data_IF_119297215439
#
_entry.id   IF_119297215439
#
_cell.length_a   1.000
_cell.length_b   1.000
_cell.length_c   1.000
_cell.angle_alpha   90.00
_cell.angle_beta   90.00
_cell.angle_gamma   90.00
#
_symmetry.space_group_name_H-M   'P 1'
#
loop_
_entity.id
_entity.type
_entity.pdbx_description
1 polymer ?
#
# COMPACT_ATOMS: atom_id res chain seq x y z
N UNK A 1 17.12 -11.23 22.94
CA UNK A 1 17.86 -12.15 22.11
C UNK A 1 18.02 -11.67 20.41
N UNK A 2 16.54 -10.72 20.07
CA UNK A 2 16.55 -10.07 18.74
C UNK A 2 17.80 -9.12 18.65
N UNK A 3 17.54 -8.25 20.15
CA UNK A 3 18.42 -6.69 20.11
C UNK A 3 19.85 -7.24 19.58
N UNK A 4 20.23 -8.12 20.25
CA UNK A 4 21.94 -8.60 19.75
C UNK A 4 22.34 -8.95 18.54
N UNK A 5 21.27 -9.24 17.76
CA UNK A 5 21.25 -9.86 15.80
C UNK A 5 20.98 -8.52 15.53
N UNK A 6 20.36 -7.72 15.84
CA UNK A 6 20.40 -6.10 15.21
C UNK A 6 21.96 -5.53 15.44
N UNK A 7 22.12 -5.36 16.80
CA UNK A 7 23.48 -5.00 17.06
C UNK A 7 24.55 -5.61 16.27
N UNK A 8 24.86 -7.03 16.23
CA UNK A 8 25.95 -7.66 15.22
C UNK A 8 25.82 -6.68 13.75
N UNK A 9 24.72 -7.22 13.12
CA UNK A 9 24.12 -6.84 12.12
C UNK A 9 24.15 -4.85 11.68
N UNK A 10 24.52 -4.04 12.81
CA UNK A 10 24.55 -3.03 12.44
C UNK A 10 26.26 -2.71 12.71
N UNK A 11 27.36 -3.34 13.36
CA UNK A 11 28.71 -3.90 13.41
C UNK A 11 28.92 -3.79 12.12
N UNK A 12 28.60 -5.15 11.51
CA UNK A 12 28.86 -5.22 9.66
C UNK A 12 28.42 -4.36 9.22
N UNK A 13 27.06 -3.59 9.24
CA UNK A 13 27.24 -2.26 8.36
C UNK A 13 28.12 -1.23 8.43
N UNK A 14 28.08 -1.18 9.56
CA UNK A 14 29.34 -0.18 10.13
C UNK A 14 30.70 -0.57 9.38
N UNK A 15 31.13 -1.63 9.11
CA UNK A 15 32.47 -2.18 8.65
C UNK A 15 33.16 -2.40 10.55
N UNK A 16 33.05 -2.35 11.41
CA UNK A 16 33.30 -3.03 12.83
C UNK A 16 33.52 -4.10 12.96
N UNK A 17 32.79 -5.03 12.34
CA UNK A 17 33.44 -6.53 12.55
C UNK A 17 34.41 -6.54 11.46
N UNK A 18 35.71 -7.36 12.44
CA UNK A 18 36.85 -7.75 11.17
C UNK A 18 37.07 -9.44 10.95
N UNK A 19 35.74 -9.88 11.12
CA UNK A 19 35.85 -11.55 11.04
C UNK A 19 34.04 -11.34 10.57
N UNK A 20 34.20 -12.94 9.63
CA UNK A 20 32.83 -13.53 9.30
C UNK A 20 31.43 -12.91 10.03
N UNK A 21 30.19 -12.46 9.57
CA UNK A 21 29.14 -12.26 10.35
C UNK A 21 28.83 -13.31 10.85
N UNK A 22 28.77 -14.50 10.25
CA UNK A 22 28.31 -15.58 10.54
C UNK A 22 28.67 -16.50 11.37
N UNK A 23 29.91 -16.42 11.37
CA UNK A 23 30.79 -16.39 12.90
C UNK A 23 30.25 -16.08 14.58
N UNK A 24 30.30 -14.53 13.83
CA UNK A 24 29.76 -13.20 15.10
C UNK A 24 27.94 -14.16 15.61
N UNK A 25 27.22 -14.33 14.68
CA UNK A 25 25.78 -14.34 14.83
C UNK A 25 26.06 -16.29 15.74
N UNK A 26 26.79 -16.77 15.03
CA UNK A 26 27.18 -18.06 15.47
C UNK A 26 27.39 -18.04 17.33
N UNK A 27 28.56 -17.21 17.15
CA UNK A 27 29.33 -17.59 18.54
C UNK A 27 27.99 -16.88 20.07
N UNK A 28 27.23 -15.75 19.62
CA UNK A 28 26.17 -15.05 20.17
C UNK A 28 24.77 -15.30 20.52
N UNK A 29 24.77 -16.90 19.90
CA UNK A 29 23.60 -17.52 19.88
C UNK A 29 22.55 -16.70 19.39
N UNK A 30 22.27 -15.81 18.40
CA UNK A 30 21.61 -14.88 18.17
C UNK A 30 20.91 -15.24 16.65
N UNK A 31 21.18 -16.38 16.36
CA UNK A 31 20.17 -17.28 15.26
C UNK A 31 18.68 -16.81 15.40
N UNK A 32 17.42 -16.96 14.48
CA UNK A 32 16.80 -16.93 14.84
C UNK A 32 16.60 -18.42 15.31
N UNK A 33 15.50 -18.20 16.36
CA UNK A 33 15.44 -19.96 17.09
C UNK A 33 14.51 -20.77 16.33
N UNK A 34 14.81 -21.71 16.12
CA UNK A 34 13.42 -23.03 15.57
C UNK A 34 12.16 -22.29 15.94
N UNK A 35 11.99 -22.00 17.07
CA UNK A 35 10.71 -21.94 17.14
C UNK A 35 10.00 -20.42 16.25
N UNK A 36 11.57 -19.79 15.99
CA UNK A 36 10.80 -18.29 15.14
C UNK A 36 10.92 -18.63 13.82
N UNK A 37 11.28 -19.97 13.07
CA UNK A 37 11.13 -20.55 11.84
C UNK A 37 10.06 -20.67 11.94
N UNK A 38 10.12 -22.29 13.05
CA UNK A 38 8.85 -22.36 12.90
C UNK A 38 7.25 -21.60 12.92
N UNK A 39 7.42 -20.49 13.44
CA UNK A 39 6.16 -19.71 13.43
C UNK A 39 6.15 -19.18 12.02
N UNK A 40 7.53 -18.44 11.46
CA UNK A 40 7.30 -17.93 10.35
C UNK A 40 6.70 -18.86 9.21
N UNK A 41 7.49 -20.47 9.44
CA UNK A 41 6.69 -21.61 8.38
C UNK A 41 5.21 -21.54 8.16
N UNK A 42 4.68 -21.76 9.52
CA UNK A 42 3.92 -21.74 10.11
C UNK A 42 2.87 -20.39 9.29
N UNK A 43 2.76 -19.54 9.49
CA UNK A 43 2.44 -18.03 8.89
C UNK A 43 2.17 -18.40 7.55
N UNK A 44 3.11 -18.50 6.96
CA UNK A 44 3.67 -18.70 5.58
C UNK A 44 2.84 -19.62 4.56
N UNK A 45 3.06 -20.90 5.40
CA UNK A 45 2.09 -22.17 4.95
C UNK A 45 0.24 -21.43 5.15
N UNK A 46 0.08 -21.22 6.43
CA UNK A 46 -1.46 -20.53 7.04
C UNK A 46 -2.05 -19.36 5.76
N UNK A 47 -1.17 -18.51 5.10
CA UNK A 47 -1.35 -17.30 4.07
C UNK A 47 -1.34 -18.35 2.67
N UNK A 48 -0.26 -18.84 2.38
CA UNK A 48 -0.03 -19.32 0.99
C UNK A 48 -1.62 -20.43 0.69
N UNK A 49 -1.17 -21.73 2.05
CA UNK A 49 -2.88 -21.90 1.55
C UNK A 49 -4.07 -21.73 1.30
N UNK A 50 -4.51 -20.57 1.88
CA UNK A 50 -5.41 -20.24 2.32
C UNK A 50 -5.63 -19.45 0.89
N UNK A 51 -4.95 -18.91 0.23
CA UNK A 51 -4.37 -18.28 -0.88
C UNK A 51 -5.33 -19.54 -2.38
N UNK A 52 -4.60 -20.49 -1.79
CA UNK A 52 -4.20 -21.68 -2.88
C UNK A 52 -5.44 -22.38 -2.86
N UNK A 53 -5.90 -22.53 -1.98
CA UNK A 53 -7.49 -22.89 -1.84
C UNK A 53 -8.77 -22.15 -2.55
N UNK A 54 -8.67 -21.09 -2.20
CA UNK A 54 -9.59 -19.60 -2.91
C UNK A 54 -9.32 -19.79 -4.09
N UNK A 55 -8.34 -19.71 -4.47
CA UNK A 55 -7.77 -19.49 -6.30
C UNK A 55 -8.33 -21.03 -6.72
N UNK A 56 -7.68 -22.03 -6.18
CA UNK A 56 -8.49 -23.37 -6.82
C UNK A 56 -9.56 -23.49 -6.55
N UNK A 57 -10.87 -22.77 -5.52
CA UNK A 57 -12.28 -22.57 -6.06
C UNK A 57 -12.35 -22.35 -6.99
N UNK A 58 -12.07 -20.66 -7.23
CA UNK A 58 -12.04 -19.81 -7.78
C UNK A 58 -12.34 -20.17 -9.45
N UNK A 59 -10.72 -20.75 -9.59
CA UNK A 59 -10.64 -22.04 -11.37
C UNK A 59 -11.60 -22.75 -11.18
N UNK A 60 -12.04 -23.65 -10.08
CA UNK A 60 -12.76 -24.79 -10.72
C UNK A 60 -14.11 -24.55 -10.85
N UNK A 61 -14.81 -23.24 -10.43
CA UNK A 61 -16.17 -22.57 -10.67
C UNK A 61 -16.20 -21.98 -12.07
N UNK A 62 -14.61 -21.58 -12.10
CA UNK A 62 -14.57 -20.78 -13.96
C UNK A 62 -14.46 -21.69 -14.83
N UNK A 63 -14.06 -23.32 -14.57
CA UNK A 63 -14.25 -24.21 -15.65
C UNK A 63 -15.81 -24.34 -16.12
N UNK A 64 -16.51 -24.10 -15.41
CA UNK A 64 -18.23 -24.06 -15.50
C UNK A 64 -18.93 -25.16 -15.98
N UNK A 65 -18.74 -26.87 -14.94
CA UNK A 65 -18.64 -27.98 -15.40
C UNK A 65 -20.03 -27.76 -15.65
N UNK A 66 -20.32 -28.95 -17.09
CA UNK A 66 -22.06 -28.96 -17.42
C UNK A 66 -22.37 -29.97 -17.03
N UNK A 67 -21.59 -31.12 -16.11
CA UNK A 67 -22.48 -32.16 -15.40
C UNK A 67 -22.98 -31.44 -13.84
N UNK A 68 -22.94 -30.28 -13.78
CA UNK A 68 -23.13 -30.02 -12.43
C UNK A 68 -24.33 -29.17 -12.69
N UNK A 69 -25.63 -29.05 -12.09
CA UNK A 69 -26.27 -28.14 -11.83
C UNK A 69 -26.17 -27.06 -11.19
N UNK A 70 -26.90 -26.03 -11.36
CA UNK A 70 -26.72 -24.49 -11.16
C UNK A 70 -26.99 -24.51 -9.72
N UNK A 71 -27.83 -24.75 -8.91
CA UNK A 71 -28.03 -24.81 -7.82
C UNK A 71 -26.94 -25.61 -6.80
N UNK A 72 -25.90 -26.82 -7.24
CA UNK A 72 -25.12 -27.43 -7.03
C UNK A 72 -23.98 -26.73 -6.79
N UNK A 73 -23.72 -25.88 -8.05
CA UNK A 73 -22.59 -24.93 -7.59
C UNK A 73 -22.65 -23.65 -6.77
N UNK A 74 -23.97 -23.22 -6.87
CA UNK A 74 -23.98 -22.15 -5.71
C UNK A 74 -24.00 -22.81 -4.67
N UNK A 75 -24.55 -23.79 -3.92
CA UNK A 75 -24.84 -23.98 -2.77
C UNK A 75 -23.38 -24.88 -2.31
N UNK A 76 -22.73 -25.40 -2.74
CA UNK A 76 -21.34 -25.81 -3.00
C UNK A 76 -20.77 -24.65 -2.13
N UNK A 77 -20.43 -23.36 -3.43
CA UNK A 77 -19.76 -22.53 -2.72
C UNK A 77 -20.32 -21.46 -1.79
N UNK A 78 -21.37 -21.31 -1.49
CA UNK A 78 -22.35 -20.80 0.17
C UNK A 78 -22.11 -22.24 1.13
N UNK A 79 -22.22 -23.45 1.05
CA UNK A 79 -21.40 -23.81 2.19
C UNK A 79 -19.92 -23.63 2.23
N UNK A 80 -18.74 -23.47 1.16
CA UNK A 80 -17.62 -23.02 2.01
C UNK A 80 -17.83 -21.52 2.38
N UNK A 81 -18.30 -20.55 2.30
CA UNK A 81 -18.54 -19.43 2.59
C UNK A 81 -19.06 -19.36 4.38
N UNK A 82 -20.42 -20.31 4.19
CA UNK A 82 -20.50 -20.37 5.66
C UNK A 82 -19.34 -21.35 6.77
N UNK A 83 -18.69 -22.35 5.98
CA UNK A 83 -17.67 -22.78 6.73
C UNK A 83 -16.50 -21.77 6.94
N UNK A 84 -16.20 -20.48 6.32
CA UNK A 84 -15.60 -19.88 6.55
C UNK A 84 -15.75 -19.33 7.76
N UNK A 85 -17.58 -18.66 7.68
CA UNK A 85 -17.92 -17.67 8.41
C UNK A 85 -17.98 -18.53 9.98
N UNK A 86 -18.03 -19.82 10.11
CA UNK A 86 -18.01 -20.65 11.53
C UNK A 86 -16.53 -20.44 11.57
N UNK A 87 -15.40 -20.67 11.01
CA UNK A 87 -14.02 -21.10 11.03
C UNK A 87 -13.97 -19.01 12.11
N UNK A 88 -14.43 -18.45 11.32
CA UNK A 88 -14.20 -17.27 11.53
C UNK A 88 -14.71 -16.71 13.39
N UNK A 89 -16.07 -17.19 13.34
CA UNK A 89 -16.54 -17.02 14.79
C UNK A 89 -15.82 -17.85 15.82
N UNK A 90 -15.56 -18.70 15.70
CA UNK A 90 -15.03 -19.54 16.61
C UNK A 90 -13.13 -19.24 17.04
N UNK A 91 -12.57 -18.35 15.96
CA UNK A 91 -10.96 -18.23 16.14
C UNK A 91 -11.30 -16.28 17.03
N UNK A 92 -10.23 -16.25 17.56
CA UNK A 92 -10.26 -15.04 18.86
C UNK A 92 -10.13 -13.79 17.89
N UNK A 93 -10.99 -13.17 17.97
CA UNK A 93 -10.37 -11.43 17.54
C UNK A 93 -9.02 -10.99 17.54
N UNK A 94 -8.91 -10.40 16.13
CA UNK A 94 -7.47 -9.98 15.62
C UNK A 94 -6.35 -10.82 15.53
N UNK A 95 -6.55 -12.49 15.59
CA UNK A 95 -5.35 -13.33 14.89
C UNK A 95 -5.58 -13.59 13.94
N UNK A 96 -4.14 -13.73 13.26
CA UNK A 96 -4.05 -13.87 11.54
C UNK A 96 -4.99 -15.17 11.12
N UNK A 97 -4.58 -15.42 11.83
CA UNK A 97 -5.88 -16.88 11.37
C UNK A 97 -7.50 -15.92 10.79
N UNK A 98 -7.87 -15.26 11.97
CA UNK A 98 -9.14 -14.82 11.66
C UNK A 98 -9.23 -13.57 10.14
N UNK A 99 -8.11 -13.17 10.00
CA UNK A 99 -7.83 -12.32 8.97
C UNK A 99 -8.22 -13.17 7.79
N UNK A 100 -7.36 -14.09 8.10
CA UNK A 100 -7.40 -15.28 6.47
C UNK A 100 -8.21 -15.83 6.45
N UNK A 101 -9.35 -15.87 7.13
CA UNK A 101 -10.79 -16.20 7.25
C UNK A 101 -11.57 -15.31 6.46
N UNK A 102 -11.72 -14.20 6.75
CA UNK A 102 -12.30 -13.01 6.14
C UNK A 102 -11.73 -12.74 4.81
N UNK A 103 -10.56 -13.31 4.53
CA UNK A 103 -9.83 -12.71 3.32
C UNK A 103 -10.67 -13.73 2.12
N UNK A 104 -10.47 -15.26 3.14
CA UNK A 104 -11.16 -16.24 2.53
C UNK A 104 -12.76 -16.28 1.94
N UNK A 105 -13.40 -15.99 2.89
CA UNK A 105 -15.13 -15.19 2.40
C UNK A 105 -14.89 -13.99 1.93
N UNK A 106 -14.53 -12.77 1.80
CA UNK A 106 -13.82 -12.07 0.69
C UNK A 106 -14.17 -12.40 -0.80
N UNK A 107 -12.80 -13.35 -0.94
CA UNK A 107 -12.51 -13.62 -1.86
C UNK A 107 -13.58 -14.77 -2.74
N UNK A 108 -14.14 -15.88 -2.26
CA UNK A 108 -15.42 -16.27 -2.50
C UNK A 108 -16.49 -15.38 -2.60
N UNK A 109 -16.68 -14.05 -2.18
CA UNK A 109 -18.11 -13.05 -2.46
C UNK A 109 -17.41 -12.94 -3.89
N UNK A 110 -16.40 -12.69 -4.41
CA UNK A 110 -16.06 -12.49 -5.72
C UNK A 110 -16.51 -13.56 -6.73
N UNK A 111 -16.05 -14.93 -6.35
CA UNK A 111 -15.81 -16.18 -7.07
C UNK A 111 -17.73 -15.97 -7.05
N UNK A 112 -18.86 -15.86 -6.01
CA UNK A 112 -19.99 -15.73 -6.35
C UNK A 112 -20.81 -14.91 -7.15
N UNK A 113 -20.08 -13.54 -7.31
CA UNK A 113 -21.05 -12.94 -8.33
C UNK A 113 -20.26 -13.11 -9.48
N UNK A 114 -19.29 -13.89 -9.70
CA UNK A 114 -18.81 -14.26 -10.87
C UNK A 114 -19.51 -15.17 -11.44
N UNK A 115 -19.70 -16.30 -10.53
CA UNK A 115 -20.79 -17.44 -10.94
C UNK A 115 -21.69 -17.54 -11.02
N UNK A 116 -22.61 -16.08 -10.77
CA UNK A 116 -23.57 -15.61 -10.94
C UNK A 116 -23.87 -15.04 -12.13
N UNK A 117 -22.47 -14.44 -12.82
CA UNK A 117 -22.36 -13.17 -14.18
C UNK A 117 -22.44 -14.54 -15.54
N UNK A 118 -21.86 -15.92 -14.57
CA UNK A 118 -21.89 -16.75 -16.01
C UNK A 118 -22.97 -17.39 -15.83
N UNK A 119 -23.91 -17.70 -15.07
CA UNK A 119 -24.60 -18.29 -14.62
C UNK A 119 -26.07 -17.82 -15.61
N UNK A 120 -26.10 -16.93 -15.34
CA UNK A 120 -27.87 -16.23 -15.83
C UNK A 120 -27.06 -15.51 -16.78
N UNK A 121 -26.25 -15.08 -17.24
CA UNK A 121 -25.27 -14.46 -18.62
C UNK A 121 -26.02 -12.75 -18.11
N UNK A 122 -25.63 -11.82 -16.98
CA UNK A 122 -26.31 -10.70 -16.91
C UNK A 122 -26.34 -9.85 -17.74
N UNK A 123 -25.43 -9.77 -18.94
CA UNK A 123 -25.07 -9.13 -19.86
C UNK A 123 -23.76 -7.81 -19.11
N UNK A 124 -24.26 -7.69 -18.04
CA UNK A 124 -23.29 -6.74 -17.10
C UNK A 124 -21.80 -6.27 -17.34
N UNK A 125 -21.62 -5.11 -17.32
CA UNK A 125 -20.34 -4.59 -17.91
C UNK A 125 -19.42 -5.23 -16.53
N UNK A 126 -17.81 -5.73 -16.77
CA UNK A 126 -17.17 -6.14 -16.09
C UNK A 126 -16.73 -5.33 -14.65
N UNK A 127 -16.85 -3.85 -14.89
CA UNK A 127 -16.38 -2.56 -13.64
C UNK A 127 -17.57 -3.08 -12.80
N UNK A 128 -19.01 -3.18 -13.01
CA UNK A 128 -19.93 -3.73 -12.27
C UNK A 128 -19.68 -4.53 -10.88
N UNK A 129 -19.29 -5.85 -11.35
CA UNK A 129 -18.91 -7.11 -10.66
C UNK A 129 -17.82 -6.53 -10.16
N UNK A 130 -16.74 -5.88 -9.73
CA UNK A 130 -15.35 -5.02 -9.15
C UNK A 130 -15.98 -4.19 -8.15
N UNK A 131 -17.04 -3.39 -8.55
CA UNK A 131 -17.94 -2.24 -7.46
C UNK A 131 -18.68 -2.66 -6.45
N UNK A 132 -19.14 -3.55 -7.05
CA UNK A 132 -20.45 -4.39 -6.02
C UNK A 132 -19.59 -5.45 -5.33
N UNK A 133 -18.38 -6.22 -5.63
CA UNK A 133 -17.80 -6.95 -5.03
C UNK A 133 -17.06 -5.55 -3.80
N UNK A 134 -16.14 -4.68 -4.37
CA UNK A 134 -16.18 -3.56 -3.46
C UNK A 134 -16.90 -3.08 -2.39
N UNK A 135 -17.45 -2.94 -2.77
CA UNK A 135 -19.03 -2.76 -1.99
C UNK A 135 -19.76 -3.78 -0.99
N UNK A 136 -19.76 -4.72 -1.42
CA UNK A 136 -19.60 -5.84 -0.33
C UNK A 136 -18.85 -6.70 0.53
N UNK A 137 -17.61 -6.22 0.24
CA UNK A 137 -16.73 -6.32 0.68
C UNK A 137 -16.15 -5.20 2.43
N UNK A 138 -16.72 -4.11 2.21
CA UNK A 138 -16.39 -2.80 2.87
C UNK A 138 -16.83 -2.95 4.49
N UNK A 139 -17.99 -3.47 4.86
CA UNK A 139 -18.45 -4.25 5.76
C UNK A 139 -17.36 -5.36 6.60
N UNK A 140 -17.01 -6.06 5.65
CA UNK A 140 -15.94 -7.19 6.08
C UNK A 140 -14.44 -6.50 6.44
N UNK A 141 -14.14 -5.17 5.82
CA UNK A 141 -12.83 -4.74 5.99
C UNK A 141 -12.71 -3.79 7.06
N UNK A 142 -14.23 -3.26 7.15
CA UNK A 142 -13.95 -2.45 8.96
C UNK A 142 -14.11 -3.38 10.12
N UNK A 143 -14.78 -4.40 9.84
CA UNK A 143 -14.81 -5.77 11.26
C UNK A 143 -13.26 -5.97 11.44
N UNK A 144 -13.07 -6.49 10.14
CA UNK A 144 -11.48 -7.41 10.34
C UNK A 144 -10.16 -6.38 10.54
N UNK A 145 -10.38 -4.91 10.49
CA UNK A 145 -9.09 -4.15 10.66
C UNK A 145 -7.68 -4.01 10.13
N UNK A 146 -7.57 -5.28 9.20
CA UNK A 146 -6.31 -5.78 8.44
C UNK A 146 -6.34 -4.80 7.02
N UNK A 147 -5.30 -4.61 7.30
CA UNK A 147 -4.29 -3.82 6.37
C UNK A 147 -4.75 -4.56 4.83
N UNK A 148 -4.60 -5.43 5.24
CA UNK A 148 -4.84 -6.93 3.86
C UNK A 148 -6.05 -6.88 3.08
N UNK A 149 -7.04 -6.28 4.14
CA UNK A 149 -8.23 -6.63 3.60
C UNK A 149 -8.70 -4.99 2.83
N UNK A 150 -7.92 -3.83 3.17
CA UNK A 150 -7.96 -2.77 3.02
C UNK A 150 -7.47 -2.45 1.72
N UNK A 151 -5.93 -3.15 1.30
CA UNK A 151 -5.25 -3.24 0.12
C UNK A 151 -5.96 -4.06 -1.51
N UNK A 152 -6.92 -4.61 -0.61
CA UNK A 152 -7.33 -5.64 -1.22
C UNK A 152 -8.99 -5.05 -1.93
N UNK A 153 -9.69 -3.93 -0.83
CA UNK A 153 -10.27 -3.06 -1.18
C UNK A 153 -9.65 -1.94 -2.35
N UNK A 154 -8.80 -1.37 -1.92
CA UNK A 154 -8.15 -0.82 -2.46
C UNK A 154 -7.79 -0.75 -4.21
N UNK A 155 -7.41 -2.07 -4.59
CA UNK A 155 -7.34 -3.18 -5.72
C UNK A 155 -8.65 -2.98 -6.28
N UNK A 156 -9.68 -3.38 -5.90
CA UNK A 156 -11.28 -3.91 -6.27
C UNK A 156 -11.74 -2.21 -6.74
N UNK A 157 -11.52 -1.39 -5.99
CA UNK A 157 -12.35 -0.14 -6.23
C UNK A 157 -11.14 0.63 -7.71
N UNK A 158 -9.73 0.54 -7.47
CA UNK A 158 -9.20 0.95 -8.52
C UNK A 158 -9.30 0.15 -10.19
N UNK A 159 -9.52 -1.37 -9.57
CA UNK A 159 -10.22 -2.37 -10.86
C UNK A 159 -11.38 -1.67 -11.55
N UNK A 160 -12.46 -1.83 -10.79
CA UNK A 160 -13.40 -1.34 -11.18
C UNK A 160 -13.13 0.17 -11.66
N UNK A 161 -12.89 1.26 -11.54
CA UNK A 161 -12.54 2.20 -11.99
C UNK A 161 -11.88 2.24 -13.37
N UNK A 162 -10.98 1.48 -13.40
CA UNK A 162 -10.20 1.00 -14.82
C UNK A 162 -11.11 0.61 -15.80
N UNK A 163 -11.92 -0.86 -15.22
CA UNK A 163 -12.80 -1.07 -15.89
C UNK A 163 -13.97 -0.02 -16.35
N UNK A 164 -14.50 0.77 -15.54
CA UNK A 164 -15.43 1.80 -15.95
C UNK A 164 -14.83 2.95 -16.88
N UNK A 165 -13.59 3.13 -16.68
CA UNK A 165 -12.98 4.71 -17.74
C UNK A 165 -13.03 3.78 -19.28
N UNK A 166 -12.77 2.27 -19.08
CA UNK A 166 -12.17 1.57 -20.22
C UNK A 166 -13.58 1.38 -20.66
N UNK A 167 -14.77 1.19 -20.50
CA UNK A 167 -15.87 1.08 -20.74
C UNK A 167 -16.91 2.07 -21.47
N UNK A 168 -16.50 3.27 -20.18
CA UNK A 168 -17.28 4.39 -20.95
C UNK A 168 -15.93 5.69 -20.82
N UNK A 169 -15.71 5.49 -22.08
CA UNK A 169 -14.82 6.39 -22.96
C UNK A 169 -15.21 8.19 -22.73
N UNK A 170 -16.26 8.43 -21.84
CA UNK A 170 -17.01 10.15 -22.04
C UNK A 170 -17.67 10.10 -21.20
N UNK A 171 -18.43 9.68 -19.84
CA UNK A 171 -19.02 10.22 -19.37
C UNK A 171 -19.04 11.61 -18.63
N UNK A 172 -17.56 12.13 -18.55
CA UNK A 172 -17.27 13.73 -18.46
C UNK A 172 -16.53 13.74 -19.99
N UNK A 173 -17.08 13.65 -21.10
CA UNK A 173 -16.87 14.11 -22.57
C UNK A 173 -17.13 15.70 -22.90
N UNK A 174 -17.05 16.18 -21.87
CA UNK A 174 -17.34 17.54 -21.82
C UNK A 174 -16.03 18.25 -21.23
N UNK A 175 -15.43 17.72 -20.59
CA UNK A 175 -13.89 18.20 -19.45
C UNK A 175 -12.60 17.62 -19.98
N UNK A 176 -12.35 16.46 -20.31
CA UNK A 176 -11.66 15.46 -20.38
C UNK A 176 -11.33 14.67 -21.03
N UNK A 177 -10.27 14.55 -22.03
CA UNK A 177 -10.09 13.06 -22.93
C UNK A 177 -9.01 12.58 -23.20
N UNK A 178 -8.61 11.28 -23.20
CA UNK A 178 -7.43 10.57 -22.66
C UNK A 178 -6.52 10.28 -21.82
N UNK A 179 -6.45 11.39 -20.84
CA UNK A 179 -6.18 11.53 -19.61
C UNK A 179 -6.70 11.32 -18.57
N UNK A 180 -8.19 10.94 -18.58
CA UNK A 180 -9.32 11.67 -17.79
C UNK A 180 -8.74 10.05 -16.39
N UNK A 181 -8.60 9.45 -16.96
CA UNK A 181 -8.10 8.29 -15.97
C UNK A 181 -6.52 8.39 -14.87
N UNK A 182 -6.03 9.18 -15.41
CA UNK A 182 -5.44 10.03 -14.38
C UNK A 182 -5.45 10.96 -13.14
N UNK A 183 -6.34 11.53 -13.70
CA UNK A 183 -7.57 12.87 -13.09
C UNK A 183 -8.08 11.83 -11.94
N UNK A 184 -9.12 11.24 -12.34
CA UNK A 184 -9.77 10.01 -11.50
C UNK A 184 -9.14 9.08 -10.86
N UNK A 185 -7.96 8.34 -11.00
CA UNK A 185 -7.04 7.73 -10.35
C UNK A 185 -6.16 8.71 -9.03
N UNK A 186 -6.11 10.00 -9.32
CA UNK A 186 -5.18 10.84 -8.07
C UNK A 186 -6.46 11.22 -7.62
N UNK A 187 -7.34 11.42 -7.78
CA UNK A 187 -8.57 11.86 -7.32
C UNK A 187 -9.28 10.92 -6.41
N UNK A 188 -9.55 10.02 -6.90
CA UNK A 188 -9.99 9.00 -5.72
C UNK A 188 -9.38 8.23 -5.08
N UNK A 189 -7.51 7.96 -5.41
CA UNK A 189 -6.58 7.84 -4.06
C UNK A 189 -6.34 9.00 -2.93
N UNK A 190 -6.32 9.69 -3.68
CA UNK A 190 -6.01 10.91 -2.60
C UNK A 190 -6.97 11.50 -1.68
N UNK A 191 -8.35 11.06 -2.45
CA UNK A 191 -9.45 10.63 -1.66
C UNK A 191 -9.07 9.48 0.32
N UNK A 192 -8.76 8.42 -1.05
CA UNK A 192 -7.83 7.23 0.21
C UNK A 192 -7.10 7.98 1.18
N UNK A 193 -6.13 8.49 0.61
CA UNK A 193 -5.42 8.93 1.93
C UNK A 193 -5.97 9.63 2.77
N UNK A 194 -6.51 10.60 2.25
CA UNK A 194 -7.32 11.57 3.59
C UNK A 194 -8.12 10.39 4.32
N UNK A 195 -8.99 8.92 4.05
CA UNK A 195 -9.92 8.75 4.57
C UNK A 195 -8.76 7.42 5.48
N UNK A 196 -7.64 7.35 5.11
CA UNK A 196 -6.97 6.31 6.08
C UNK A 196 -6.06 6.80 7.10
N UNK A 197 -5.71 7.87 6.46
CA UNK A 197 -5.03 9.04 7.59
C UNK A 197 -5.74 9.68 8.73
N UNK A 198 -7.18 9.79 8.37
CA UNK A 198 -8.24 10.50 9.08
C UNK A 198 -8.92 8.88 10.22
N UNK A 199 -8.37 7.88 9.39
CA UNK A 199 -8.83 6.70 10.67
C UNK A 199 -7.63 6.27 11.42
N UNK A 200 -6.28 7.03 10.89
CA UNK A 200 -5.47 6.37 11.56
C UNK A 200 -5.30 7.75 12.88
N UNK A 201 -5.42 9.11 12.78
CA UNK A 201 -5.81 9.85 13.27
C UNK A 201 -6.48 9.72 14.61
N UNK A 202 -8.15 9.69 14.38
CA UNK A 202 -9.09 8.78 15.04
C UNK A 202 -8.75 7.86 16.50
N UNK A 203 -7.66 6.74 15.46
CA UNK A 203 -7.37 5.43 16.60
C UNK A 203 -6.07 5.77 17.17
N UNK A 204 -5.65 7.23 16.65
CA UNK A 204 -4.34 7.60 17.43
C UNK A 204 -4.42 8.57 18.67
N UNK A 205 -5.68 8.70 19.46
CA UNK A 205 -6.17 9.44 20.32
C UNK A 205 -5.58 9.04 22.00
N UNK A 206 -4.68 9.99 21.83
CA UNK A 206 -3.70 10.10 23.05
C UNK A 206 -3.92 9.59 24.24
N UNK A 207 -3.38 8.51 24.36
CA UNK A 207 -2.65 7.59 25.86
C UNK A 207 -1.52 8.47 26.81
N UNK A 208 -2.07 10.06 26.52
CA UNK A 208 -1.25 10.72 27.38
C UNK A 208 -1.84 11.62 28.31
N UNK A 209 -2.63 11.43 28.97
CA UNK A 209 -3.25 11.79 30.40
C UNK A 209 -3.66 10.78 31.02
N UNK A 210 -3.06 10.73 32.13
CA UNK A 210 -2.99 9.48 33.47
C UNK A 210 -4.41 10.00 33.92
N UNK A 211 -5.25 10.53 33.59
CA UNK A 211 -6.71 10.57 34.31
C UNK A 211 -7.76 10.61 33.51
N UNK A 212 -8.31 9.31 33.64
CA UNK A 212 -9.55 9.04 33.47
C UNK A 212 -10.61 9.55 32.62
N UNK A 213 -10.06 9.48 31.50
CA UNK A 213 -11.16 9.43 30.15
C UNK A 213 -10.88 8.25 29.17
N UNK A 214 -12.11 6.95 29.52
CA UNK A 214 -11.77 5.79 28.20
C UNK A 214 -12.20 6.63 27.07
N UNK A 215 -11.23 7.55 26.48
CA UNK A 215 -11.30 8.15 25.28
C UNK A 215 -12.14 7.02 24.32
N UNK A 216 -13.11 7.26 23.59
CA UNK A 216 -13.84 6.32 22.92
C UNK A 216 -12.69 5.87 21.73
N UNK A 217 -11.68 5.17 21.61
CA UNK A 217 -10.77 4.65 20.86
C UNK A 217 -11.71 4.25 19.50
N UNK A 218 -12.40 4.99 18.45
CA UNK A 218 -12.83 4.27 17.90
C UNK A 218 -12.60 3.02 17.26
N UNK A 219 -13.20 1.71 17.42
CA UNK A 219 -12.61 0.58 16.99
C UNK A 219 -11.87 0.24 15.75
N UNK A 220 -12.16 1.13 14.82
CA UNK A 220 -12.04 0.63 13.78
C UNK A 220 -10.60 1.53 13.04
N UNK A 221 -9.92 1.89 14.17
CA UNK A 221 -8.16 1.68 14.09
C UNK A 221 -7.29 0.94 13.27
N UNK A 222 -6.66 1.16 12.20
CA UNK A 222 -5.56 0.26 11.50
C UNK A 222 -4.51 0.12 12.17
N UNK A 223 -3.80 -0.53 12.87
CA UNK A 223 -2.76 -1.16 13.28
C UNK A 223 -0.89 -0.45 12.19
N UNK A 224 -1.56 -0.57 11.24
CA UNK A 224 -0.36 -0.15 10.09
C UNK A 224 -1.35 0.82 9.36
N UNK A 225 0.04 1.73 8.48
CA UNK A 225 -0.46 2.60 7.63
C UNK A 225 -0.02 2.31 5.82
N UNK A 226 0.33 0.90 5.51
CA UNK A 226 0.05 0.38 4.64
C UNK A 226 -0.72 0.63 3.52
N UNK A 227 -2.56 0.50 3.81
CA UNK A 227 -3.18 1.36 2.88
C UNK A 227 -2.98 2.52 2.41
N UNK A 228 -2.74 3.19 3.62
CA UNK A 228 -2.43 5.22 3.06
C UNK A 228 -1.31 4.64 2.16
N UNK A 229 0.01 4.11 2.36
CA UNK A 229 1.05 3.95 1.80
C UNK A 229 0.76 3.66 -0.24
N UNK A 230 0.04 2.18 0.07
CA UNK A 230 -0.21 1.99 -1.30
C UNK A 230 -1.19 3.28 -1.88
N UNK A 231 -2.18 3.65 -1.30
CA UNK A 231 -2.69 5.04 -2.12
C UNK A 231 -1.80 6.25 -2.68
N UNK A 232 -1.50 6.64 -1.95
CA UNK A 232 -0.11 7.41 -1.87
C UNK A 232 0.74 7.06 -3.14
N UNK A 233 1.39 5.81 -3.28
CA UNK A 233 2.14 5.50 -4.42
C UNK A 233 1.43 5.49 -5.88
N UNK A 234 0.06 4.65 -5.66
CA UNK A 234 -1.09 4.67 -7.05
C UNK A 234 -0.96 6.59 -7.24
N UNK A 235 -1.33 7.48 -6.26
CA UNK A 235 -1.59 9.04 -7.24
C UNK A 235 -0.14 9.14 -7.46
N UNK A 236 0.71 8.69 -6.66
CA UNK A 236 2.04 9.23 -7.07
C UNK A 236 2.48 8.89 -8.14
N UNK A 237 2.08 8.01 -8.56
CA UNK A 237 2.50 7.38 -10.01
C UNK A 237 1.20 8.75 -10.62
N UNK A 238 0.02 8.34 -10.48
CA UNK A 238 -0.61 9.25 -11.76
C UNK A 238 -0.34 10.69 -11.79
N UNK A 239 -0.10 11.65 -10.85
CA UNK A 239 0.33 12.30 -10.58
C UNK A 239 1.75 13.17 -11.78
N UNK A 240 2.72 11.65 -11.05
CA UNK A 240 4.08 11.54 -11.98
C UNK A 240 3.53 11.72 -13.64
N UNK A 241 3.06 10.74 -14.10
CA UNK A 241 2.44 10.75 -15.04
C UNK A 241 1.59 11.54 -16.48
N UNK A 242 0.61 12.38 -15.26
CA UNK A 242 0.06 13.54 -15.68
C UNK A 242 1.58 14.68 -16.27
N UNK A 243 2.78 14.58 -14.92
CA UNK A 243 3.26 15.97 -15.40
C UNK A 243 4.17 15.76 -16.69
N UNK A 244 4.90 14.42 -16.90
CA UNK A 244 5.13 13.81 -18.28
C UNK A 244 4.69 14.12 -19.24
N UNK A 245 3.14 13.71 -19.55
CA UNK A 245 2.30 13.87 -20.50
C UNK A 245 2.43 15.96 -20.32
N UNK A 246 2.13 16.25 -19.56
CA UNK A 246 2.14 18.32 -19.85
C UNK A 246 3.11 18.52 -20.23
N UNK A 247 4.65 17.78 -20.03
CA UNK A 247 5.62 18.17 -20.78
C UNK A 247 5.83 17.93 -22.05
N UNK A 248 5.24 16.79 -22.43
CA UNK A 248 5.55 16.79 -24.29
C UNK A 248 4.05 17.23 -24.81
N UNK A 249 3.42 17.19 -24.10
CA UNK A 249 1.98 17.85 -24.98
C UNK A 249 1.86 19.58 -24.73
N UNK A 250 2.44 19.84 -24.22
CA UNK A 250 3.18 21.78 -24.44
C UNK A 250 4.20 21.37 -25.37
N UNK A 251 4.98 20.93 -25.90
CA UNK A 251 5.58 20.86 -26.95
C UNK A 251 4.87 20.80 -28.54
N UNK A 252 3.61 19.89 -28.78
CA UNK A 252 2.70 19.81 -29.81
C UNK A 252 2.22 20.72 -30.04
N UNK A 253 1.15 21.50 -28.95
CA UNK A 253 0.73 22.83 -28.93
C UNK A 253 0.54 23.87 -29.49
N UNK A 254 2.10 24.25 -29.27
CA UNK A 254 3.37 25.49 -29.30
C UNK A 254 3.47 25.19 -30.98
N UNK A 255 3.01 24.41 -31.63
CA UNK A 255 3.60 24.09 -32.97
C UNK A 255 2.27 24.59 -33.74
N UNK A 256 1.22 24.21 -33.51
CA UNK A 256 -0.06 23.71 -33.91
C UNK A 256 -0.66 24.83 -33.21
N UNK A 257 -1.37 25.46 -33.68
CA UNK A 257 -2.46 26.44 -32.76
C UNK A 257 -3.85 25.83 -33.01
N UNK A 258 -3.98 24.68 -32.38
CA UNK A 258 -4.87 23.57 -31.46
C UNK A 258 -5.53 24.15 -30.63
N UNK A 259 -6.96 23.76 -30.14
CA UNK A 259 -7.67 24.41 -28.99
C UNK A 259 -6.85 24.07 -27.72
N UNK A 260 -6.53 24.72 -26.63
CA UNK A 260 -6.21 24.51 -25.17
C UNK A 260 -7.17 23.35 -24.61
N UNK A 261 -6.59 22.19 -24.18
CA UNK A 261 -6.66 21.12 -23.68
C UNK A 261 -6.46 21.32 -22.16
N UNK A 262 -7.50 21.16 -20.94
CA UNK A 262 -7.27 21.73 -19.67
C UNK A 262 -6.25 20.78 -18.77
N UNK A 263 -5.18 19.64 -19.57
CA UNK A 263 -4.31 19.15 -19.41
C UNK A 263 -3.08 19.67 -19.14
N UNK A 264 -2.85 20.59 -20.13
CA UNK A 264 -1.75 20.93 -20.89
C UNK A 264 -1.34 22.30 -20.23
N UNK A 265 -1.85 22.68 -19.18
CA UNK A 265 -1.82 24.11 -18.54
C UNK A 265 -2.04 23.75 -16.69
N UNK A 266 -2.72 22.15 -16.38
CA UNK A 266 -2.48 22.19 -15.20
C UNK A 266 -2.19 20.86 -14.49
N UNK A 267 -1.36 19.96 -15.27
CA UNK A 267 -0.56 18.66 -14.47
C UNK A 267 0.37 19.16 -13.96
N UNK A 268 1.65 20.52 -14.07
CA UNK A 268 3.03 20.62 -13.72
C UNK A 268 2.24 21.50 -12.51
N UNK A 269 1.28 21.95 -12.23
CA UNK A 269 1.02 23.38 -11.17
C UNK A 269 0.52 22.03 -9.96
N UNK A 270 -0.47 21.21 -10.37
CA UNK A 270 -1.04 19.98 -9.59
C UNK A 270 0.10 19.19 -9.55
N UNK A 271 1.11 18.44 -9.87
CA UNK A 271 1.95 18.05 -9.75
C UNK A 271 2.79 18.29 -8.42
N UNK A 272 3.44 19.58 -8.26
CA UNK A 272 4.06 20.54 -7.18
C UNK A 272 3.40 20.75 -6.23
N UNK A 273 2.18 20.79 -6.52
CA UNK A 273 1.19 21.16 -5.16
C UNK A 273 1.07 20.11 -4.37
N UNK A 274 0.89 18.49 -5.03
CA UNK A 274 0.56 17.43 -4.67
C UNK A 274 1.70 16.75 -4.19
N UNK A 275 2.76 16.88 -5.19
CA UNK A 275 4.54 16.53 -4.35
C UNK A 275 4.40 17.28 -3.06
N UNK A 276 4.37 18.37 -2.86
CA UNK A 276 4.63 19.23 -1.62
C UNK A 276 3.85 19.19 -0.50
N UNK A 277 2.34 18.25 -0.56
CA UNK A 277 1.58 18.31 0.40
C UNK A 277 2.06 16.90 0.93
N UNK A 278 2.19 16.19 -0.18
CA UNK A 278 2.97 14.68 0.43
C UNK A 278 3.58 14.66 1.37
N UNK A 279 4.84 15.73 0.87
CA UNK A 279 6.37 15.78 1.09
C UNK A 279 5.98 16.43 3.02
N UNK A 280 5.40 17.65 2.81
CA UNK A 280 5.06 18.18 3.75
C UNK A 280 4.13 17.41 5.24
N UNK A 281 3.25 16.14 4.75
CA UNK A 281 2.90 15.34 5.63
C UNK A 281 3.45 14.45 6.12
N UNK A 282 4.37 13.89 5.10
CA UNK A 282 5.12 12.72 5.61
C UNK A 282 6.51 12.88 5.96
N UNK A 283 6.72 14.30 6.06
CA UNK A 283 8.44 14.69 6.18
C UNK A 283 7.83 14.96 8.02
N UNK A 284 6.73 16.11 8.09
CA UNK A 284 6.59 16.30 9.27
C UNK A 284 5.81 16.06 10.38
N UNK A 285 4.67 15.28 9.77
CA UNK A 285 3.66 14.89 10.45
C UNK A 285 3.95 13.28 11.26
N UNK A 286 4.73 12.77 10.22
CA UNK A 286 4.24 11.14 10.17
C UNK A 286 5.93 11.00 10.01
N UNK A 287 6.73 11.15 9.21
CA UNK A 287 8.36 10.63 9.26
C UNK A 287 7.74 9.71 8.51
N UNK A 288 7.64 9.19 7.42
CA UNK A 288 7.94 7.86 6.19
C UNK A 288 8.90 7.69 4.95
N UNK A 289 10.13 7.27 5.42
CA UNK A 289 11.02 7.42 4.57
C UNK A 289 10.81 6.59 3.07
N UNK A 290 9.66 5.53 3.13
CA UNK A 290 9.01 4.84 2.25
C UNK A 290 8.53 6.31 1.11
N UNK A 291 7.39 6.57 1.40
CA UNK A 291 7.11 7.78 0.79
C UNK A 291 7.35 8.54 0.42
N UNK A 292 8.63 9.25 1.16
CA UNK A 292 9.82 10.36 0.76
C UNK A 292 10.45 9.16 -0.61
N UNK A 293 11.04 8.35 -0.10
CA UNK A 293 11.54 7.85 -1.21
C UNK A 293 11.28 7.83 -2.54
N UNK A 294 9.82 7.51 -2.64
CA UNK A 294 8.71 7.72 -3.88
C UNK A 294 8.88 9.18 -4.30
N UNK A 295 8.79 10.12 -3.19
CA UNK A 295 8.81 11.28 -3.80
C UNK A 295 9.80 11.73 -4.72
N UNK A 296 10.92 11.36 -4.02
CA UNK A 296 12.65 11.46 -4.78
C UNK A 296 12.28 10.67 -5.85
N UNK A 297 12.19 9.55 -6.23
CA UNK A 297 12.27 8.97 -7.44
C UNK A 297 11.24 9.80 -8.71
N UNK A 298 10.13 10.15 -7.95
CA UNK A 298 9.38 10.78 -8.84
C UNK A 298 9.86 12.48 -9.23
N UNK A 299 10.52 12.69 -8.38
CA UNK A 299 11.19 14.04 -8.63
C UNK A 299 12.49 13.99 -9.57
N UNK A 300 13.12 12.83 -9.40
CA UNK A 300 13.79 12.61 -10.52
C UNK A 300 13.92 12.10 -11.88
N UNK A 301 12.24 11.92 -12.32
CA UNK A 301 11.86 11.31 -13.56
C UNK A 301 11.36 12.55 -14.07
N UNK A 302 10.34 13.24 -13.25
CA UNK A 302 9.87 14.63 -13.97
C UNK A 302 11.07 16.04 -14.29
N UNK A 303 12.32 15.61 -13.61
CA UNK A 303 13.51 16.50 -13.76
C UNK A 303 14.03 16.08 -14.98
N UNK A 304 14.18 14.86 -15.21
CA UNK A 304 15.01 13.72 -16.51
C UNK A 304 14.09 14.43 -17.57
N UNK A 305 12.63 14.52 -17.36
CA UNK A 305 12.28 14.88 -18.75
C UNK A 305 11.61 16.45 -18.91
N UNK A 306 11.85 16.83 -17.95
CA UNK A 306 11.86 18.75 -18.20
C UNK A 306 13.00 19.04 -18.93
N UNK A 307 14.59 18.17 -18.38
CA UNK A 307 15.46 18.02 -19.26
C UNK A 307 15.52 17.93 -20.71
N UNK A 308 14.91 16.75 -20.38
CA UNK A 308 15.24 16.36 -22.06
C UNK A 308 14.06 17.17 -22.76
N UNK A 309 13.19 17.78 -22.19
CA UNK A 309 12.57 18.98 -22.99
C UNK A 309 13.29 20.22 -23.55
N UNK A 310 14.08 20.59 -22.41
CA UNK A 310 15.11 22.11 -22.80
C UNK A 310 16.39 21.65 -23.08
N UNK A 311 16.45 20.70 -23.72
CA UNK A 311 17.46 20.33 -24.35
C UNK A 311 17.33 19.26 -25.92
N UNK A 312 15.75 19.97 -26.14
CA UNK A 312 14.95 19.61 -27.31
C UNK A 312 15.79 19.52 -28.61
N UNK A 313 16.00 20.79 -28.98
CA UNK A 313 16.64 21.50 -30.32
C UNK A 313 17.85 21.70 -30.09
N UNK A 314 18.70 20.77 -29.41
CA UNK A 314 20.08 20.72 -28.46
C UNK A 314 20.34 19.42 -28.96
N UNK A 315 19.67 18.60 -29.23
CA UNK A 315 20.03 16.87 -28.73
C UNK A 315 20.80 16.21 -29.69
N UNK A 316 22.18 16.61 -29.26
CA UNK A 316 23.81 16.03 -29.53
C UNK A 316 24.32 14.89 -28.40
N UNK A 317 25.43 14.51 -28.34
CA UNK A 317 26.00 13.59 -27.78
C UNK A 317 26.09 14.35 -26.39
N UNK A 318 25.94 15.71 -26.71
CA UNK A 318 26.50 16.34 -25.06
C UNK A 318 25.20 16.29 -23.85
N UNK A 319 23.86 16.81 -24.92
CA UNK A 319 22.89 16.60 -24.13
C UNK A 319 22.47 15.27 -23.42
N UNK A 320 23.06 14.07 -24.14
CA UNK A 320 22.58 12.82 -23.58
C UNK A 320 23.67 12.69 -22.39
N UNK A 321 24.86 13.01 -22.17
CA UNK A 321 26.23 13.18 -21.32
C UNK A 321 25.42 14.27 -19.73
N UNK A 322 24.78 15.43 -20.42
CA UNK A 322 24.20 16.10 -19.09
C UNK A 322 22.91 15.58 -18.65
N UNK A 323 22.15 14.91 -19.25
CA UNK A 323 20.78 14.57 -18.62
C UNK A 323 21.19 13.00 -17.82
N UNK A 324 22.31 12.16 -18.34
CA UNK A 324 22.92 11.71 -17.77
C UNK A 324 23.61 11.87 -16.57
N UNK A 325 24.32 12.35 -16.15
CA UNK A 325 25.00 13.36 -15.23
C UNK A 325 23.85 13.64 -14.34
N UNK A 326 23.14 14.49 -14.67
CA UNK A 326 22.21 15.27 -13.90
C UNK A 326 21.54 13.68 -13.20
N UNK A 327 20.92 12.41 -13.78
CA UNK A 327 20.05 11.92 -13.17
C UNK A 327 21.18 11.06 -12.16
N UNK A 328 22.59 11.43 -11.99
CA UNK A 328 23.13 10.27 -11.26
C UNK A 328 23.44 11.20 -9.78
N UNK A 329 23.80 12.95 -10.64
CA UNK A 329 23.81 14.03 -9.46
C UNK A 329 22.77 13.82 -8.31
N UNK A 330 21.50 13.86 -8.99
CA UNK A 330 20.12 13.96 -8.16
C UNK A 330 19.84 12.16 -7.97
N UNK A 331 20.07 10.97 -8.00
CA UNK A 331 20.27 10.17 -7.57
C UNK A 331 21.07 9.64 -6.43
N UNK A 332 22.26 10.26 -6.39
CA UNK A 332 23.40 10.10 -5.55
C UNK A 332 22.44 11.07 -4.21
N UNK A 333 22.12 12.47 -4.50
CA UNK A 333 21.59 13.60 -3.59
C UNK A 333 20.65 12.98 -2.81
N UNK A 334 19.37 12.52 -3.35
CA UNK A 334 18.45 11.83 -2.80
C UNK A 334 18.68 10.63 -2.08
N UNK A 335 19.87 10.04 -2.24
CA UNK A 335 20.33 8.71 -1.38
C UNK A 335 20.65 9.04 -0.17
N UNK A 336 21.84 10.03 -0.33
CA UNK A 336 22.49 10.88 0.99
C UNK A 336 21.42 11.72 1.74
N UNK A 337 20.27 11.91 1.47
CA UNK A 337 19.26 12.64 1.58
C UNK A 337 18.43 11.49 3.07
N UNK A 338 17.83 10.45 1.83
CA UNK A 338 17.60 8.77 2.53
C UNK A 338 18.03 8.67 3.86
N UNK A 339 19.33 8.56 3.81
CA UNK A 339 20.04 7.46 4.73
C UNK A 339 19.55 8.66 5.89
N UNK A 340 20.32 10.21 5.81
CA UNK A 340 20.28 10.83 6.96
C UNK A 340 18.60 10.65 7.60
N UNK A 341 17.82 10.17 6.77
CA UNK A 341 16.13 10.08 7.22
C UNK A 341 16.02 9.13 8.12
N UNK A 342 16.53 8.03 7.09
CA UNK A 342 15.84 6.81 7.74
C UNK A 342 17.01 6.87 9.68
N UNK A 343 18.19 7.60 9.21
CA UNK A 343 18.47 6.92 10.34
C UNK A 343 18.35 8.07 11.55
N UNK A 344 17.29 9.30 11.44
CA UNK A 344 16.86 10.46 12.11
C UNK A 344 15.31 9.38 12.48
N UNK A 345 14.72 8.57 11.60
CA UNK A 345 13.73 7.60 12.03
C UNK A 345 14.27 6.69 12.76
N UNK A 346 15.19 6.08 12.47
CA UNK A 346 15.37 4.67 13.63
C UNK A 346 15.93 4.79 15.05
N UNK A 347 16.61 6.43 15.06
CA UNK A 347 16.55 6.78 16.38
C UNK A 347 15.71 7.37 16.97
N UNK A 348 14.46 8.22 16.64
CA UNK A 348 13.00 8.31 17.24
C UNK A 348 12.63 7.40 18.02
N UNK A 349 12.55 5.97 16.94
CA UNK A 349 12.33 4.63 17.45
C UNK A 349 12.64 3.84 18.61
N UNK A 350 14.41 4.35 18.36
CA UNK A 350 14.52 4.22 20.00
C UNK A 350 14.73 4.64 21.28
N UNK A 351 14.48 5.97 21.20
CA UNK A 351 13.72 6.82 22.43
C UNK A 351 12.71 6.57 23.06
N UNK A 352 11.70 5.79 22.54
CA UNK A 352 10.71 5.56 22.41
C UNK A 352 10.44 4.23 23.73
N UNK A 353 11.56 2.99 23.17
CA UNK A 353 11.30 1.93 23.69
C UNK A 353 12.47 1.71 25.24
N UNK A 354 13.47 3.02 25.50
CA UNK A 354 13.54 2.73 27.08
C UNK A 354 12.59 2.84 28.07
N UNK A 355 11.49 3.47 27.93
CA UNK A 355 10.76 3.41 29.50
C UNK A 355 10.25 2.73 29.99
N UNK A 356 9.78 1.47 28.90
CA UNK A 356 8.91 0.28 29.28
C UNK A 356 9.89 -0.66 29.87
N UNK A 357 11.17 -0.61 29.45
CA UNK A 357 11.98 -1.87 29.64
C UNK A 357 12.72 -1.12 30.87
N UNK A 358 12.86 -0.03 31.79
CA UNK A 358 12.69 0.32 33.08
C UNK A 358 11.93 0.87 33.77
N UNK A 359 11.30 -0.17 34.33
CA UNK A 359 10.65 -0.36 35.73
C UNK A 359 11.73 -1.25 36.61
N UNK A 360 12.65 -0.52 37.56
CA UNK A 360 13.44 -1.57 38.25
C UNK A 360 12.86 -2.50 39.19
N UNK A 361 13.33 -3.79 39.18
CA UNK A 361 12.61 -5.02 39.56
C UNK A 361 13.28 -4.41 41.05
N UNK A 362 13.59 -3.43 41.83
CA UNK A 362 14.00 -2.56 43.16
C UNK A 362 12.76 -2.72 44.33
N UNK A 363 11.66 -2.75 43.85
CA UNK A 363 10.70 -2.34 44.58
C UNK A 363 10.10 -4.07 45.66
N UNK A 364 10.19 -4.97 44.81
CA UNK A 364 9.76 -6.10 45.30
C UNK A 364 10.93 -6.98 46.34
N UNK A 365 11.48 -6.34 46.60
CA UNK A 365 12.93 -6.90 47.80
C UNK A 365 12.52 -5.91 49.26
N UNK A 366 11.91 -5.22 49.03
CA UNK A 366 11.94 -4.29 50.64
C UNK A 366 10.66 -4.43 51.37
N UNK A 367 9.60 -5.72 50.97
CA UNK A 367 8.51 -5.96 51.76
C UNK A 367 8.48 -7.17 52.56
N UNK A 368 9.69 -7.76 52.76
CA UNK A 368 10.02 -9.16 53.53
C UNK A 368 11.69 -8.89 53.96
N UNK A 369 11.36 -7.74 54.69
CA UNK A 369 12.51 -8.01 55.71
C UNK A 369 12.28 -7.75 56.96
#
# INVERSE_FOLDING_TARGET
MTDNRKLILSWAEQGLLKGDVEDALAATDSRPAKQEWFDFISQFLLWSGAVAITVGMIFFFAFNWDAMGRFVKFGLLETFMLLAALIYSRLEYQRTSSTVSLLGMTLLTGALLALTGQTYQTGADPWELFAVWAALMTPWALIGRSSTLWLLWIGLVNLALLLYLNTFHGVFGLLFREEEWLWAFLAVNTGFIAFFEVLAYLGSGHNNSGKTFKAVAWPIALANRQAAQVSVLIAGFSVTWLAIITIFDSSYSNRNNSSYNYSEVLGLPVYVVWIAAVFYLYRYRILDVVLLSGGVLSGIIVSTFLLGRMLEDSLDDGAFLLISMAIIGLSAAGGIWLKKLAKEQRASQQTIQPQEAQTPKALQQSEKS
#
